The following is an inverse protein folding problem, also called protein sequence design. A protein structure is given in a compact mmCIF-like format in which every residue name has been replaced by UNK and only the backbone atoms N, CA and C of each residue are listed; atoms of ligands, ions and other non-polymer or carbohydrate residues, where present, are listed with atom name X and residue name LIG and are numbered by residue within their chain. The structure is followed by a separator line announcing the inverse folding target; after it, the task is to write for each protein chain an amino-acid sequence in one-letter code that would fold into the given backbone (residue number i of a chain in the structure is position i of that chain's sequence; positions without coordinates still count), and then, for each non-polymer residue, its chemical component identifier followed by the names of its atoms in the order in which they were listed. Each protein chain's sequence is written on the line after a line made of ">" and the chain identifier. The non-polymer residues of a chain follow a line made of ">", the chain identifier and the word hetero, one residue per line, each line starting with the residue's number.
data_IF_288422106682
#
_entry.id   IF_288422106682
#
_cell.length_a   1.000
_cell.length_b   1.000
_cell.length_c   1.000
_cell.angle_alpha   90.00
_cell.angle_beta   90.00
_cell.angle_gamma   90.00
#
_symmetry.space_group_name_H-M   'P 1'
#
loop_
_entity.id
_entity.type
_entity.pdbx_description
1 polymer ?
#
# COMPACT_ATOMS: atom_id res chain seq x y z
N UNK A 1 16.17 -6.91 -16.68
CA UNK A 1 15.52 -7.99 -16.54
C UNK A 1 14.45 -8.15 -15.93
N UNK A 2 14.05 -7.22 -14.76
CA UNK A 2 13.02 -7.24 -13.45
C UNK A 2 12.80 -6.00 -14.07
N UNK A 3 12.99 -4.98 -14.34
CA UNK A 3 12.84 -3.86 -13.73
C UNK A 3 11.08 -3.23 -13.25
N UNK A 4 10.17 -3.59 -14.11
CA UNK A 4 8.49 -3.62 -13.27
C UNK A 4 8.40 -4.31 -12.43
N UNK A 5 9.29 -5.80 -11.89
CA UNK A 5 8.46 -6.35 -10.77
C UNK A 5 9.35 -5.33 -9.47
N UNK A 6 10.39 -4.65 -9.33
CA UNK A 6 10.92 -3.97 -8.74
C UNK A 6 10.09 -2.81 -7.82
N UNK A 7 9.29 -2.36 -8.90
CA UNK A 7 7.91 -1.12 -8.45
C UNK A 7 6.80 -2.00 -7.56
N UNK A 8 6.85 -3.03 -7.63
CA UNK A 8 5.76 -3.87 -6.88
C UNK A 8 6.73 -4.12 -5.61
N UNK A 9 7.88 -4.69 -5.50
CA UNK A 9 8.56 -5.03 -4.42
C UNK A 9 8.85 -3.75 -3.57
N UNK A 10 9.40 -2.51 -4.31
CA UNK A 10 8.88 -1.07 -4.19
C UNK A 10 7.38 -0.84 -3.23
N UNK A 11 6.62 -0.69 -4.13
CA UNK A 11 5.45 -0.53 -3.33
C UNK A 11 4.89 -1.28 -2.33
N UNK A 12 5.47 -2.57 -2.06
CA UNK A 12 4.49 -3.05 -0.84
C UNK A 12 6.05 -3.00 0.32
N UNK A 13 6.71 -2.91 -0.08
CA UNK A 13 8.03 -2.97 0.78
C UNK A 13 8.28 -1.35 1.38
N UNK A 14 8.13 -0.29 0.74
CA UNK A 14 8.38 1.24 0.86
C UNK A 14 7.24 1.85 1.41
N UNK A 15 6.26 1.49 0.29
CA UNK A 15 4.58 2.08 0.53
C UNK A 15 3.69 1.80 1.75
N UNK A 16 3.81 0.47 1.70
CA UNK A 16 2.57 -0.54 2.31
C UNK A 16 3.34 -1.00 3.81
N UNK A 17 4.83 -0.93 3.37
CA UNK A 17 5.57 -1.81 4.71
C UNK A 17 5.25 -3.01 4.89
N UNK A 18 4.96 -4.02 3.90
CA UNK A 18 4.68 -5.33 3.71
C UNK A 18 6.66 -6.00 3.21
N UNK A 19 6.38 -6.81 3.73
CA UNK A 19 7.69 -7.52 3.14
C UNK A 19 7.09 -8.94 2.09
N UNK A 20 7.61 -8.58 1.04
CA UNK A 20 7.38 -9.53 0.06
C UNK A 20 8.43 -10.26 -0.26
N UNK A 21 8.80 -11.22 -1.22
CA UNK A 21 10.31 -12.01 -1.41
C UNK A 21 9.73 -11.72 -3.12
N UNK A 22 10.25 -11.65 -4.00
CA UNK A 22 10.74 -11.84 -5.57
C UNK A 22 10.95 -13.08 -5.88
N UNK A 23 10.01 -13.46 -7.04
CA UNK A 23 10.82 -15.02 -7.18
C UNK A 23 10.21 -14.99 -8.64
N UNK A 24 10.34 -16.45 -9.37
CA UNK A 24 9.57 -17.07 -10.68
C UNK A 24 8.83 -18.12 -10.33
N UNK A 25 7.52 -17.91 -10.97
CA UNK A 25 6.97 -18.94 -11.26
C UNK A 25 6.82 -20.13 -11.42
N UNK A 26 6.80 -21.65 -11.10
CA UNK A 26 7.08 -22.77 -11.86
C UNK A 26 6.49 -22.75 -12.94
N UNK A 27 6.69 -23.95 -14.36
CA UNK A 27 6.02 -24.11 -15.19
C UNK A 27 4.71 -24.34 -14.87
N UNK A 28 3.97 -24.88 -13.95
CA UNK A 28 2.84 -25.47 -13.47
C UNK A 28 2.06 -23.81 -13.24
N UNK A 29 2.44 -23.06 -12.44
CA UNK A 29 1.84 -21.54 -11.74
C UNK A 29 2.04 -20.52 -12.52
N UNK A 30 2.87 -20.08 -13.47
CA UNK A 30 3.21 -19.39 -14.45
C UNK A 30 1.99 -19.07 -15.27
N UNK A 31 1.85 -17.62 -15.95
CA UNK A 31 0.54 -18.02 -17.02
C UNK A 31 0.77 -18.32 -17.86
N UNK A 32 -0.39 -19.22 -18.67
CA UNK A 32 0.02 -20.07 -19.82
C UNK A 32 0.41 -19.39 -20.78
N UNK A 33 -0.38 -18.69 -21.41
CA UNK A 33 0.49 -17.41 -22.03
C UNK A 33 1.60 -16.77 -22.36
N UNK A 34 1.76 -17.24 -21.46
CA UNK A 34 3.48 -15.82 -21.01
C UNK A 34 5.12 -17.52 -21.51
N UNK A 35 5.88 -16.26 -21.51
CA UNK A 35 7.21 -17.31 -21.79
C UNK A 35 7.72 -17.71 -20.25
N UNK A 36 7.35 -16.72 -19.13
CA UNK A 36 8.20 -16.69 -18.08
C UNK A 36 7.31 -15.69 -17.17
N UNK A 37 6.86 -15.72 -16.02
CA UNK A 37 6.14 -15.09 -14.79
C UNK A 37 7.16 -15.45 -14.05
N UNK A 38 7.37 -13.28 -13.30
CA UNK A 38 7.71 -13.76 -12.33
C UNK A 38 6.98 -12.48 -11.27
N UNK A 39 7.12 -13.30 -9.77
CA UNK A 39 6.04 -12.43 -8.75
C UNK A 39 6.63 -11.92 -7.66
N UNK A 40 5.56 -11.11 -6.68
CA UNK A 40 6.22 -10.75 -5.90
C UNK A 40 5.51 -11.50 -4.54
N UNK A 41 5.93 -12.42 -3.81
CA UNK A 41 5.00 -13.14 -2.52
C UNK A 41 5.19 -12.48 -1.25
N UNK A 42 4.18 -12.59 -0.37
CA UNK A 42 3.77 -12.95 0.84
C UNK A 42 3.12 -13.82 1.46
N UNK A 43 3.43 -13.79 2.65
CA UNK A 43 2.42 -14.37 3.82
C UNK A 43 1.99 -13.67 4.80
N UNK A 44 0.13 -14.27 5.16
CA UNK A 44 -0.32 -13.86 6.31
C UNK A 44 0.08 -14.45 7.62
N UNK A 45 0.82 -14.21 8.61
CA UNK A 45 1.24 -15.05 9.86
C UNK A 45 0.16 -15.48 10.45
N UNK A 46 -0.94 -14.72 10.51
CA UNK A 46 -2.30 -15.52 11.13
C UNK A 46 -3.13 -16.39 10.84
N UNK A 47 -3.01 -16.92 9.52
CA UNK A 47 -3.66 -18.35 9.20
C UNK A 47 -2.33 -18.82 8.31
N UNK A 48 -1.19 -18.74 8.15
CA UNK A 48 -0.02 -19.09 7.96
C UNK A 48 0.08 -19.39 6.25
N UNK A 49 -0.98 -18.71 5.79
CA UNK A 49 -1.28 -18.98 4.00
C UNK A 49 -0.29 -17.45 3.24
N UNK A 50 0.13 -17.77 2.19
CA UNK A 50 0.91 -17.19 1.09
C UNK A 50 0.00 -16.68 0.08
N UNK A 51 0.48 -15.32 -0.35
CA UNK A 51 -0.82 -15.28 -1.02
C UNK A 51 0.11 -14.11 -2.25
N UNK A 52 -0.55 -14.41 -3.17
CA UNK A 52 0.55 -13.58 -5.18
C UNK A 52 -0.11 -11.84 -4.31
N UNK A 53 1.00 -11.40 -4.38
CA UNK A 53 1.00 -9.77 -4.43
C UNK A 53 1.31 -8.77 -5.25
N UNK A 54 2.09 -9.37 -6.22
CA UNK A 54 1.91 -8.86 -7.94
C UNK A 54 2.48 -10.16 -8.57
N UNK A 55 2.24 -9.60 -10.27
CA UNK A 55 2.62 -10.12 -10.96
C UNK A 55 3.32 -9.63 -12.45
N UNK A 56 4.56 -9.79 -13.10
CA UNK A 56 5.06 -9.71 -14.23
C UNK A 56 5.57 -10.61 -14.72
N UNK A 57 5.06 -10.56 -16.05
CA UNK A 57 4.75 -11.55 -17.09
C UNK A 57 5.56 -10.78 -18.84
N UNK A 58 6.92 -11.82 -19.01
CA UNK A 58 7.40 -11.90 -19.93
C UNK A 58 6.61 -12.88 -20.84
N UNK A 59 6.00 -12.14 -21.58
CA UNK A 59 4.96 -13.10 -22.57
C UNK A 59 5.59 -13.97 -23.84
N UNK A 60 6.69 -13.39 -24.24
CA UNK A 60 7.73 -13.48 -25.39
C UNK A 60 6.85 -13.03 -26.60
N UNK A 61 6.35 -13.87 -27.56
CA UNK A 61 6.18 -13.63 -28.89
C UNK A 61 4.99 -14.27 -28.90
N UNK A 62 4.08 -15.13 -27.89
CA UNK A 62 3.33 -15.94 -28.56
C UNK A 62 1.86 -14.74 -28.35
N UNK A 63 1.62 -14.04 -27.97
CA UNK A 63 0.71 -13.11 -28.33
C UNK A 63 1.27 -12.20 -29.48
N UNK A 64 2.22 -11.62 -29.64
CA UNK A 64 2.42 -11.11 -31.02
C UNK A 64 2.09 -12.59 -32.25
N UNK A 65 2.29 -13.70 -31.91
CA UNK A 65 1.70 -14.49 -33.46
C UNK A 65 0.61 -14.80 -32.83
N UNK A 66 -0.28 -14.96 -31.93
CA UNK A 66 -1.44 -14.86 -32.07
C UNK A 66 -2.57 -13.61 -32.32
N UNK A 67 -1.76 -12.54 -32.39
CA UNK A 67 -2.52 -11.37 -32.73
C UNK A 67 -1.99 -10.41 -33.78
N UNK A 68 -0.71 -11.18 -34.75
CA UNK A 68 -0.32 -10.60 -35.75
C UNK A 68 0.62 -9.50 -35.73
N UNK A 69 0.87 -9.31 -34.83
CA UNK A 69 1.94 -8.08 -33.94
C UNK A 69 3.00 -8.17 -34.82
N UNK A 70 3.23 -7.84 -35.75
CA UNK A 70 4.94 -7.70 -36.18
C UNK A 70 5.33 -6.07 -36.25
N UNK A 71 6.52 -6.43 -37.00
CA UNK A 71 7.45 -5.35 -37.10
C UNK A 71 8.41 -5.50 -38.31
N UNK A 72 9.02 -4.79 -39.02
CA UNK A 72 10.09 -4.70 -39.78
C UNK A 72 11.64 -4.15 -39.08
N UNK A 73 12.62 -5.42 -39.01
CA UNK A 73 13.96 -5.16 -38.06
C UNK A 73 14.67 -4.23 -39.13
N UNK A 74 15.97 -3.76 -38.72
CA UNK A 74 17.34 -2.94 -39.92
C UNK A 74 17.29 -3.55 -41.15
N UNK A 75 16.92 -4.72 -41.10
CA UNK A 75 17.39 -5.59 -42.16
C UNK A 75 16.37 -5.78 -43.03
N UNK A 76 14.90 -5.05 -42.89
CA UNK A 76 14.09 -5.47 -43.81
C UNK A 76 13.22 -6.38 -43.34
N UNK A 77 13.83 -7.18 -42.39
CA UNK A 77 12.89 -8.57 -42.18
C UNK A 77 11.92 -8.67 -41.29
N UNK A 78 10.86 -9.11 -41.31
CA UNK A 78 9.45 -9.18 -40.48
C UNK A 78 9.63 -9.59 -38.96
N UNK A 79 9.68 -9.48 -38.08
CA UNK A 79 9.71 -9.94 -36.90
C UNK A 79 8.21 -10.27 -35.89
N UNK A 80 8.03 -10.60 -35.07
CA UNK A 80 7.26 -10.84 -34.14
C UNK A 80 7.30 -9.65 -32.71
N UNK A 81 6.71 -8.95 -32.24
CA UNK A 81 7.03 -8.41 -30.77
C UNK A 81 7.49 -9.24 -29.72
N UNK A 82 8.40 -8.53 -29.36
CA UNK A 82 8.62 -9.11 -27.56
C UNK A 82 7.80 -8.34 -27.10
N UNK A 83 6.96 -9.19 -25.76
CA UNK A 83 5.82 -8.53 -25.07
C UNK A 83 5.97 -8.75 -23.58
N UNK A 84 5.36 -7.81 -22.97
CA UNK A 84 5.28 -7.79 -21.51
C UNK A 84 4.27 -7.43 -21.09
N UNK A 85 3.28 -8.19 -20.02
CA UNK A 85 2.50 -7.76 -19.35
C UNK A 85 2.47 -7.21 -17.65
N UNK A 86 1.95 -6.63 -16.75
CA UNK A 86 2.17 -6.79 -15.34
C UNK A 86 0.81 -6.12 -14.92
N UNK A 87 0.80 -6.74 -13.45
CA UNK A 87 -0.54 -6.40 -12.58
C UNK A 87 -0.24 -6.35 -11.16
N UNK A 88 -0.57 -5.27 -10.86
CA UNK A 88 -1.21 -5.42 -9.30
C UNK A 88 -2.57 -4.35 -9.22
N UNK A 89 -2.90 -5.24 -8.03
CA UNK A 89 -4.89 -4.91 -7.27
C UNK A 89 -5.18 -4.00 -6.39
N UNK A 90 -6.27 -4.04 -5.95
CA UNK A 90 -6.18 -3.55 -4.83
C UNK A 90 -6.07 -4.85 -3.86
N UNK A 91 -6.22 -5.94 -4.04
CA UNK A 91 -5.41 -6.49 -2.85
C UNK A 91 -4.59 -6.44 -2.12
N UNK A 92 -3.61 -5.47 -2.88
CA UNK A 92 -2.58 -4.92 -1.93
C UNK A 92 -3.02 -4.09 -0.51
N UNK A 93 -4.06 -3.63 -0.48
CA UNK A 93 -4.80 -2.98 0.80
C UNK A 93 -5.24 -4.42 1.49
N UNK A 94 -6.05 -4.81 1.67
CA UNK A 94 -6.17 -5.78 2.08
C UNK A 94 -5.15 -6.76 2.67
N UNK A 95 -3.84 -6.99 1.84
CA UNK A 95 -2.31 -7.46 2.07
C UNK A 95 -1.93 -6.65 3.39
N UNK A 96 -1.97 -5.44 3.28
CA UNK A 96 -1.45 -4.54 4.24
C UNK A 96 -2.52 -4.41 5.68
N UNK A 97 -4.01 -4.50 5.41
CA UNK A 97 -4.76 -4.11 6.44
C UNK A 97 -4.30 -5.78 7.26
N UNK A 98 -4.13 -6.94 6.85
CA UNK A 98 -4.10 -8.05 7.48
C UNK A 98 -2.39 -7.93 8.10
N UNK A 99 -1.60 -7.66 7.44
CA UNK A 99 -0.05 -7.62 7.96
C UNK A 99 -0.04 -7.03 9.00
N UNK A 100 -0.66 -5.68 9.24
CA UNK A 100 -0.44 -4.95 10.60
C UNK A 100 -1.53 -4.30 11.49
N UNK A 101 -2.49 -5.07 11.26
CA UNK A 101 -3.98 -5.18 12.15
C UNK A 101 -3.57 -5.89 13.28
N UNK A 102 -4.13 -5.10 14.31
CA UNK A 102 -4.01 -5.67 15.95
C UNK A 102 -5.63 -6.06 16.27
N UNK A 103 -5.39 -6.24 17.41
CA UNK A 103 -6.80 -6.47 18.39
C UNK A 103 -7.46 -4.87 18.23
N UNK A 104 -7.05 -4.30 18.51
CA UNK A 104 -8.02 -2.64 18.28
C UNK A 104 -8.02 -1.91 17.48
N UNK A 105 -7.60 -2.69 15.59
CA UNK A 105 -7.77 -2.24 14.87
C UNK A 105 -7.37 -2.29 13.70
N UNK A 106 -7.24 -1.48 12.70
CA UNK A 106 -6.19 -0.92 11.51
C UNK A 106 -5.22 -0.44 12.10
N UNK A 107 -3.69 -0.44 11.80
CA UNK A 107 -2.63 0.10 12.25
C UNK A 107 -1.95 0.46 10.51
N UNK A 108 -2.04 1.22 10.48
CA UNK A 108 -2.13 1.96 8.69
C UNK A 108 -0.29 2.11 9.05
N UNK A 109 0.38 2.03 7.80
CA UNK A 109 1.87 2.59 7.46
C UNK A 109 1.88 4.17 7.40
N UNK A 110 2.43 5.24 8.26
CA UNK A 110 2.10 6.47 7.69
C UNK A 110 2.24 7.05 6.42
N UNK A 111 3.04 6.32 4.88
CA UNK A 111 2.99 6.70 3.67
C UNK A 111 1.53 6.69 3.48
N UNK A 112 0.54 5.85 3.80
CA UNK A 112 -0.84 5.56 3.13
C UNK A 112 -1.86 5.93 4.21
N UNK A 113 -1.57 6.05 5.02
CA UNK A 113 -2.81 6.49 6.13
C UNK A 113 -3.01 8.26 5.67
N UNK A 114 -4.48 8.02 5.93
CA UNK A 114 -5.29 9.45 5.11
C UNK A 114 -5.32 10.44 6.66
N UNK A 115 -4.97 10.02 7.58
CA UNK A 115 -4.43 11.23 8.64
C UNK A 115 -3.41 10.51 9.37
N UNK A 116 -2.51 10.96 9.85
CA UNK A 116 -1.09 10.70 9.79
C UNK A 116 -1.28 11.10 12.07
N UNK A 117 -1.63 11.92 12.18
CA UNK A 117 -1.47 12.46 13.26
C UNK A 117 -3.14 12.98 13.70
N UNK A 118 -3.61 12.24 14.90
CA UNK A 118 -5.14 13.22 15.14
C UNK A 118 -4.72 14.06 16.62
N UNK A 119 -4.87 14.62 16.80
CA UNK A 119 -4.99 15.65 18.00
C UNK A 119 -6.53 15.87 18.80
N UNK A 120 -6.66 15.29 19.56
CA UNK A 120 -7.05 14.93 20.39
C UNK A 120 -6.92 16.20 21.72
N UNK A 121 -8.17 17.15 22.13
CA UNK A 121 -7.79 18.17 23.14
C UNK A 121 -8.72 17.26 24.27
N UNK A 122 -7.92 16.98 25.25
CA UNK A 122 -8.17 16.86 27.06
C UNK A 122 -8.77 18.10 27.76
N UNK A 123 -10.07 18.08 27.78
CA UNK A 123 -10.79 19.16 28.90
C UNK A 123 -10.03 18.98 29.82
N UNK A 124 -9.75 20.38 30.42
CA UNK A 124 -9.53 20.54 32.09
C UNK A 124 -9.99 22.03 32.33
N UNK A 125 -10.61 21.89 33.98
CA UNK A 125 -11.86 22.49 34.19
C UNK A 125 -11.36 23.81 34.75
N UNK A 126 -11.34 24.93 34.19
CA UNK A 126 -11.17 26.24 34.43
C UNK A 126 -10.07 26.09 32.89
N UNK A 127 -9.68 25.35 32.48
CA UNK A 127 -8.54 25.49 31.11
C UNK A 127 -8.92 25.42 29.75
N UNK A 128 -9.82 25.55 29.33
CA UNK A 128 -10.51 24.79 28.44
C UNK A 128 -10.39 25.74 26.91
N UNK A 129 -9.90 26.52 27.44
CA UNK A 129 -9.65 27.78 26.37
C UNK A 129 -7.83 27.21 26.02
N UNK A 130 -7.26 27.31 27.26
CA UNK A 130 -6.12 27.26 27.17
C UNK A 130 -5.19 26.13 26.21
N UNK A 131 -6.44 24.74 26.78
CA UNK A 131 -6.25 23.74 25.96
C UNK A 131 -6.51 23.59 24.77
N UNK A 132 -7.70 24.61 23.82
CA UNK A 132 -8.09 24.92 22.53
C UNK A 132 -6.97 25.67 22.42
N UNK A 133 -6.65 26.26 22.67
CA UNK A 133 -5.15 27.53 22.16
C UNK A 133 -4.26 26.60 21.61
N UNK A 134 -3.68 25.46 22.45
CA UNK A 134 -2.41 24.84 22.70
C UNK A 134 -2.48 23.81 21.56
N UNK A 135 -3.95 23.25 21.01
CA UNK A 135 -4.07 22.38 19.82
C UNK A 135 -3.74 23.35 19.10
N UNK A 136 -4.59 24.38 18.57
CA UNK A 136 -4.79 24.65 17.36
C UNK A 136 -3.31 25.30 17.28
N UNK A 137 -2.89 25.65 17.75
CA UNK A 137 -1.46 26.10 18.06
C UNK A 137 -0.44 24.87 17.15
N UNK A 138 -0.53 23.95 17.78
CA UNK A 138 0.47 22.81 17.33
C UNK A 138 -0.43 22.47 16.11
N UNK A 139 -1.43 22.13 15.89
CA UNK A 139 -2.27 22.00 14.60
C UNK A 139 -1.43 22.48 13.61
N UNK A 140 -1.26 23.97 13.59
CA UNK A 140 -1.04 24.99 12.81
C UNK A 140 0.44 24.93 12.67
N UNK A 141 1.27 24.35 13.65
CA UNK A 141 2.70 24.11 13.13
C UNK A 141 2.99 22.65 12.33
N UNK A 142 2.03 21.91 12.68
CA UNK A 142 2.25 20.30 12.04
C UNK A 142 1.60 20.90 10.55
N UNK A 143 0.71 20.95 10.25
CA UNK A 143 -0.01 21.87 9.36
C UNK A 143 1.07 22.86 7.81
N UNK A 144 2.22 23.31 8.71
CA UNK A 144 3.30 23.96 7.75
C UNK A 144 4.26 22.92 7.44
N UNK A 145 4.24 21.98 7.85
CA UNK A 145 4.81 20.86 7.71
C UNK A 145 3.81 19.74 6.67
N UNK A 146 4.58 18.52 5.94
CA UNK A 146 4.02 17.85 5.12
C UNK A 146 2.95 16.47 5.74
N UNK A 147 2.60 17.09 6.58
CA UNK A 147 2.44 15.38 7.86
C UNK A 147 0.29 16.19 7.82
N UNK A 148 -0.40 15.19 7.60
CA UNK A 148 -1.43 15.23 7.60
C UNK A 148 -2.11 15.08 8.65
N UNK A 149 -2.17 16.17 8.80
CA UNK A 149 -3.03 16.28 10.68
C UNK A 149 -4.46 16.88 10.73
N UNK A 150 -4.67 16.38 11.87
CA UNK A 150 -6.33 16.80 11.86
C UNK A 150 -6.74 17.00 13.71
N UNK A 151 -7.59 17.79 13.85
CA UNK A 151 -7.78 17.73 15.16
C UNK A 151 -9.16 17.64 15.64
N UNK A 152 -9.99 16.27 16.32
CA UNK A 152 -11.30 16.22 16.81
C UNK A 152 -11.55 17.01 18.13
N UNK A 153 -12.04 18.20 17.56
CA UNK A 153 -12.89 18.91 18.88
C UNK A 153 -14.28 18.66 18.98
N UNK A 154 -14.58 17.13 18.49
CA UNK A 154 -16.53 17.18 19.12
C UNK A 154 -16.19 17.23 20.55
N UNK A 155 -17.39 17.94 21.10
CA UNK A 155 -17.61 18.08 22.35
C UNK A 155 -18.52 16.93 22.83
N UNK A 156 -19.53 16.01 22.05
CA UNK A 156 -20.70 14.92 22.54
C UNK A 156 -19.61 13.79 22.56
N UNK A 157 -18.20 13.98 22.83
CA UNK A 157 -17.51 12.72 22.39
C UNK A 157 -16.47 12.68 24.26
N UNK A 158 -16.32 11.77 24.61
CA UNK A 158 -15.37 12.12 25.76
C UNK A 158 -14.09 11.31 24.94
N UNK A 159 -12.57 11.88 25.77
CA UNK A 159 -11.18 11.57 25.17
C UNK A 159 -11.45 10.12 25.09
N UNK A 160 -11.45 9.30 25.66
CA UNK A 160 -11.65 7.71 25.58
C UNK A 160 -12.32 6.99 24.52
N UNK A 161 -13.68 7.72 24.38
CA UNK A 161 -14.07 7.56 22.92
C UNK A 161 -13.26 7.69 21.98
N UNK A 162 -12.63 8.89 21.50
CA UNK A 162 -12.16 9.46 20.67
C UNK A 162 -11.08 8.36 20.16
N UNK A 163 -10.35 7.98 21.38
CA UNK A 163 -8.77 7.17 21.58
C UNK A 163 -9.28 6.19 20.39
N UNK A 164 -10.16 5.62 21.09
CA UNK A 164 -10.42 3.99 20.36
C UNK A 164 -11.11 4.40 19.04
N UNK A 165 -11.57 5.33 18.71
CA UNK A 165 -12.83 5.78 17.29
C UNK A 165 -11.42 5.95 16.47
N UNK A 166 -10.55 6.86 16.69
CA UNK A 166 -8.87 6.51 15.70
C UNK A 166 -7.96 5.59 15.76
N UNK A 167 -7.90 4.54 16.97
CA UNK A 167 -7.21 3.67 16.71
C UNK A 167 -7.96 2.52 16.22
N UNK A 168 -8.97 2.58 16.22
CA UNK A 168 -9.66 1.35 15.33
C UNK A 168 -9.92 1.94 13.75
N UNK A 169 -9.27 3.26 13.37
CA UNK A 169 -9.35 3.71 12.07
C UNK A 169 -7.46 3.69 11.35
N UNK A 170 -6.81 3.46 12.63
CA UNK A 170 -5.25 3.36 12.39
C UNK A 170 -4.86 4.49 12.36
N UNK A 171 -5.01 5.40 13.17
CA UNK A 171 -4.10 6.81 12.84
C UNK A 171 -3.23 6.65 13.51
N UNK A 172 -1.90 6.90 12.76
CA UNK A 172 -0.55 5.83 13.19
C UNK A 172 -0.17 6.74 14.54
N UNK A 173 -0.90 8.56 14.69
CA UNK A 173 -0.12 8.70 15.88
C UNK A 173 -0.86 10.11 16.28
N UNK A 174 -1.11 9.76 17.88
CA UNK A 174 -2.11 10.72 18.73
C UNK A 174 -1.65 11.20 19.56
N UNK A 175 -1.87 12.65 19.93
CA UNK A 175 -1.31 13.57 20.45
C UNK A 175 -2.42 14.31 21.45
#
# INVERSE_FOLDING_TARGET
>A
MFDNLEFYHRVYKEVLAVPVCKGIKTESEKFPGGFKTSTVETWIPENGRAIQAATSHNLGQNFAKMFGIEFENEKKEKQFAWQTSWGLTTRSIGIMTMYHGDDKGLVLPPRVANVQVIIIPIPFKGKEQEVVKAASSLYESLKKTDIRVQIDSRDNYNPGWKFNHWELKGVPIRL
#
